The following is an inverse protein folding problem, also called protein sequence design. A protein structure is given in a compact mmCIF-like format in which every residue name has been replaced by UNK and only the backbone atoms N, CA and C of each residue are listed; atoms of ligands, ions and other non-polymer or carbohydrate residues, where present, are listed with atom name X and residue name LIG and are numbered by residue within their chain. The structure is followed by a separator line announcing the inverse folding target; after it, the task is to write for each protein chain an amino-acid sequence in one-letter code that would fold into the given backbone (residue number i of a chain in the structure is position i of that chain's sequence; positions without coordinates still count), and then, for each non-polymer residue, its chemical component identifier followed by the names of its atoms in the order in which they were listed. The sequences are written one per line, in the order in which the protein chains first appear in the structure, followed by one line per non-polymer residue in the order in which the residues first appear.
data_IF_379916663758
#
_entry.id   IF_379916663758
#
_cell.length_a   1.000
_cell.length_b   1.000
_cell.length_c   1.000
_cell.angle_alpha   90.00
_cell.angle_beta   90.00
_cell.angle_gamma   90.00
#
_symmetry.space_group_name_H-M   'P 1'
#
loop_
_entity.id
_entity.type
_entity.pdbx_description
1 polymer ?
#
# COMPACT_ATOMS: atom_id res chain seq x y z
N UNK A 1 -14.87 -10.53 -15.54
CA UNK A 1 -15.21 -9.98 -14.81
C UNK A 1 -13.79 -8.99 -14.07
N UNK A 2 -14.30 -7.97 -13.81
CA UNK A 2 -13.36 -6.99 -13.20
C UNK A 2 -13.20 -7.19 -11.85
N UNK A 3 -12.51 -7.87 -11.08
CA UNK A 3 -12.51 -7.82 -9.64
C UNK A 3 -12.88 -6.88 -8.79
N UNK A 4 -14.23 -6.65 -8.03
CA UNK A 4 -14.38 -5.13 -7.39
C UNK A 4 -13.75 -5.29 -6.15
N UNK A 5 -13.34 -4.35 -5.53
CA UNK A 5 -12.98 -4.03 -4.56
C UNK A 5 -14.01 -3.00 -3.79
N UNK A 6 -14.34 -3.42 -2.35
CA UNK A 6 -14.93 -2.64 -1.59
C UNK A 6 -14.13 -1.85 -1.15
N UNK A 7 -14.49 -0.54 -0.49
CA UNK A 7 -13.37 0.26 0.63
C UNK A 7 -13.58 -1.27 1.96
N UNK A 8 -14.89 -0.63 2.74
CA UNK A 8 -14.81 -2.10 3.30
C UNK A 8 -13.89 -3.39 3.17
N UNK A 9 -14.40 -3.93 2.25
CA UNK A 9 -13.56 -5.06 2.26
C UNK A 9 -12.16 -5.13 2.22
N UNK A 10 -11.27 -4.29 1.49
CA UNK A 10 -9.77 -3.56 1.18
C UNK A 10 -9.48 -3.12 2.74
N UNK A 11 -10.46 -2.63 3.68
CA UNK A 11 -9.83 -1.82 4.75
C UNK A 11 -9.86 -3.34 5.51
N UNK A 12 -10.75 -3.99 5.72
CA UNK A 12 -10.37 -5.38 6.18
C UNK A 12 -9.80 -6.63 5.86
N UNK A 13 -9.47 -6.66 5.01
CA UNK A 13 -8.09 -6.95 4.18
C UNK A 13 -6.90 -6.37 4.63
N UNK A 14 -6.84 -4.88 5.04
CA UNK A 14 -5.71 -4.26 5.46
C UNK A 14 -5.47 -4.26 6.88
N UNK A 15 -6.36 -4.87 7.63
CA UNK A 15 -6.66 -4.64 8.37
C UNK A 15 -5.58 -6.17 9.49
N UNK A 16 -6.26 -7.03 8.92
CA UNK A 16 -5.48 -8.67 8.84
C UNK A 16 -4.56 -8.98 8.20
N UNK A 17 -4.01 -8.02 7.01
CA UNK A 17 -2.87 -8.51 6.74
C UNK A 17 -1.84 -7.70 7.16
N UNK A 18 -1.77 -6.67 8.18
CA UNK A 18 -1.06 -6.10 8.85
C UNK A 18 -0.89 -6.42 10.07
N UNK A 19 -1.90 -7.07 10.64
CA UNK A 19 -1.41 -7.95 11.88
C UNK A 19 -1.24 -9.52 11.55
N UNK A 20 -0.23 -9.86 10.14
CA UNK A 20 0.12 -10.79 10.39
C UNK A 20 1.94 -10.53 10.83
N UNK A 21 2.16 -11.94 11.48
CA UNK A 21 3.13 -11.60 12.42
C UNK A 21 4.41 -11.24 11.53
N UNK A 22 5.73 -10.12 11.90
CA UNK A 22 6.64 -9.91 10.85
C UNK A 22 5.98 -8.90 9.81
N UNK A 23 4.70 -8.58 9.37
CA UNK A 23 4.03 -7.71 8.38
C UNK A 23 4.52 -6.15 8.63
N UNK A 24 4.38 -5.72 9.98
CA UNK A 24 4.45 -4.18 10.51
C UNK A 24 6.04 -3.62 10.33
N UNK A 25 6.67 -4.43 10.55
CA UNK A 25 8.03 -4.11 10.80
C UNK A 25 8.72 -4.11 9.30
N UNK A 26 7.66 -4.92 8.21
CA UNK A 26 8.77 -5.01 6.83
C UNK A 26 7.99 -3.43 6.19
N UNK A 27 6.59 -3.58 6.52
CA UNK A 27 6.06 -2.11 6.01
C UNK A 27 6.84 -0.89 6.56
N UNK A 28 6.87 -0.63 8.33
CA UNK A 28 7.56 0.49 8.42
C UNK A 28 9.39 0.09 7.68
N UNK A 29 9.64 -0.68 7.78
CA UNK A 29 11.05 -0.71 6.57
C UNK A 29 11.54 -0.49 5.55
N UNK A 30 10.19 -0.65 4.76
CA UNK A 30 9.86 -0.01 3.58
C UNK A 30 9.93 1.26 3.46
N UNK A 31 8.84 1.95 4.16
CA UNK A 31 8.15 3.08 4.65
C UNK A 31 9.73 4.07 4.60
N UNK A 32 9.87 3.65 5.33
CA UNK A 32 11.00 4.90 6.31
C UNK A 32 12.22 5.20 5.79
N UNK A 33 12.66 3.72 4.66
CA UNK A 33 14.16 3.38 4.05
C UNK A 33 13.88 3.77 2.60
N UNK A 34 12.56 3.32 1.84
CA UNK A 34 12.67 3.64 0.34
C UNK A 34 11.20 4.23 0.40
N UNK A 35 10.59 4.91 1.26
CA UNK A 35 9.62 5.59 1.06
C UNK A 35 8.38 5.32 0.41
N UNK A 36 8.34 3.92 0.46
CA UNK A 36 6.85 3.11 0.19
C UNK A 36 6.05 3.46 0.49
N UNK A 37 4.67 3.65 -0.08
CA UNK A 37 3.69 4.13 0.16
C UNK A 37 3.10 2.97 0.80
N UNK A 38 2.45 2.69 2.55
CA UNK A 38 1.71 1.62 2.76
C UNK A 38 0.85 1.23 2.33
N UNK A 39 -0.56 2.09 1.95
CA UNK A 39 -1.43 1.91 1.32
C UNK A 39 -1.63 1.04 -0.12
N UNK A 40 -0.47 1.47 -0.87
CA UNK A 40 -0.31 0.96 -2.20
C UNK A 40 0.12 -0.45 -1.59
N UNK A 41 1.10 -0.28 -0.90
CA UNK A 41 1.53 -1.77 -0.38
C UNK A 41 1.03 -3.21 -0.11
N UNK A 42 -0.23 -2.74 0.72
CA UNK A 42 -1.24 -3.28 1.03
C UNK A 42 -2.26 -3.87 -0.05
N UNK A 43 -2.25 -2.45 -1.40
CA UNK A 43 -3.30 -3.14 -2.30
C UNK A 43 -2.41 -3.91 -3.01
N UNK A 44 -0.80 -3.90 -3.29
CA UNK A 44 -0.54 -5.13 -3.41
C UNK A 44 -0.70 -6.00 -3.58
N UNK A 45 -0.09 -6.52 -1.83
CA UNK A 45 -0.07 -7.91 -1.42
C UNK A 45 -2.19 -8.29 -1.64
N UNK A 46 -2.97 -7.44 -1.82
CA UNK A 46 -4.45 -8.27 -2.07
C UNK A 46 -4.13 -8.34 -3.44
N UNK A 47 -3.73 -7.59 -4.61
CA UNK A 47 -3.57 -8.49 -6.07
C UNK A 47 -2.79 -9.27 -6.42
N UNK A 48 -2.31 -9.33 -5.31
CA UNK A 48 -1.10 -10.67 -5.35
C UNK A 48 -2.08 -11.61 -5.07
N UNK A 49 -2.58 -11.75 -3.90
CA UNK A 49 -3.31 -12.72 -2.96
C UNK A 49 -4.59 -13.14 -3.87
N UNK A 50 -5.07 -12.33 -4.87
CA UNK A 50 -6.57 -12.65 -5.64
C UNK A 50 -5.91 -12.74 -6.99
N UNK A 51 -4.98 -12.76 -7.68
CA UNK A 51 -4.11 -12.69 -9.23
C UNK A 51 -5.12 -11.52 -9.95
N UNK A 52 -4.97 -10.50 -9.09
CA UNK A 52 -5.34 -9.44 -9.86
C UNK A 52 -3.92 -8.87 -10.54
N UNK A 53 -3.56 -8.12 -11.64
CA UNK A 53 -2.79 -8.12 -12.78
C UNK A 53 -3.03 -6.04 -12.49
N UNK A 54 -1.66 -5.30 -12.47
CA UNK A 54 -2.01 -3.83 -12.60
C UNK A 54 -0.16 -3.82 -13.32
N UNK A 55 -0.60 -3.10 -14.45
CA UNK A 55 0.57 -2.62 -14.45
C UNK A 55 1.10 -1.37 -14.71
N UNK A 56 2.17 -0.86 -14.91
CA UNK A 56 3.36 0.30 -14.74
C UNK A 56 2.30 1.63 -14.55
N UNK A 57 1.32 1.81 -15.67
CA UNK A 57 0.99 2.64 -16.21
C UNK A 57 -0.44 2.64 -15.20
N UNK A 58 -0.93 1.75 -14.68
CA UNK A 58 -2.05 2.09 -13.64
C UNK A 58 -1.39 2.11 -12.81
N UNK A 59 -0.41 1.27 -11.74
CA UNK A 59 0.41 2.11 -11.04
C UNK A 59 0.54 3.41 -10.30
N UNK A 60 1.02 4.02 -11.88
CA UNK A 60 1.24 5.68 -12.02
C UNK A 60 0.07 6.34 -11.98
N UNK A 61 -1.28 5.73 -12.43
CA UNK A 61 -2.32 6.73 -12.26
C UNK A 61 -3.41 6.13 -10.80
N UNK A 62 -3.45 4.80 -10.18
CA UNK A 62 -3.27 4.99 -8.55
C UNK A 62 -2.59 6.40 -7.81
N UNK A 63 -0.80 5.74 -7.84
CA UNK A 63 0.02 7.35 -7.33
C UNK A 63 -0.61 8.63 -7.43
N UNK A 64 -0.68 9.13 -8.60
CA UNK A 64 -1.47 10.03 -9.06
C UNK A 64 -2.56 10.38 -8.38
N UNK A 65 -3.15 9.91 -8.10
CA UNK A 65 -4.58 9.81 -7.33
C UNK A 65 -4.62 10.36 -6.14
N UNK A 66 -3.69 9.37 -5.28
CA UNK A 66 -3.46 9.95 -3.84
C UNK A 66 -2.15 10.51 -3.39
N UNK A 67 -1.22 11.19 -4.69
CA UNK A 67 -0.55 12.04 -4.18
C UNK A 67 -0.97 13.62 -3.36
N UNK A 68 -1.84 13.80 -3.02
CA UNK A 68 -2.53 14.84 -2.51
C UNK A 68 -2.74 14.30 -0.64
N UNK A 69 -3.39 13.45 -0.71
CA UNK A 69 -3.28 12.13 0.60
C UNK A 69 -2.06 12.03 0.88
N UNK A 70 -1.04 11.75 -0.04
CA UNK A 70 0.29 11.07 0.52
C UNK A 70 1.23 12.62 1.09
N UNK A 71 0.98 13.80 0.57
CA UNK A 71 1.42 14.94 1.48
C UNK A 71 0.86 15.33 2.34
N UNK A 72 -0.56 15.39 2.86
CA UNK A 72 -0.90 15.42 4.15
C UNK A 72 -0.66 14.37 4.90
N UNK A 73 -0.44 13.23 4.47
CA UNK A 73 -0.05 12.16 5.75
C UNK A 73 1.78 12.61 5.77
N UNK A 74 2.09 12.67 5.28
CA UNK A 74 3.44 12.79 5.10
C UNK A 74 3.70 14.37 6.17
N UNK A 75 3.34 14.85 6.11
CA UNK A 75 2.94 16.65 7.02
C UNK A 75 2.29 15.84 8.81
N UNK A 76 1.55 15.63 8.60
CA UNK A 76 0.91 14.82 9.88
C UNK A 76 1.93 13.78 10.47
N UNK A 77 2.31 12.83 9.70
CA UNK A 77 3.38 11.98 10.03
C UNK A 77 4.80 12.80 11.24
N UNK A 78 5.08 14.03 10.16
CA UNK A 78 6.10 14.52 11.01
C UNK A 78 5.49 15.48 12.20
N UNK A 79 4.34 15.46 12.63
CA UNK A 79 3.96 16.64 13.50
C UNK A 79 3.76 15.84 14.88
N UNK A 80 3.22 14.44 14.63
CA UNK A 80 2.83 13.74 15.07
C UNK A 80 4.53 12.58 15.75
N UNK A 81 5.70 12.90 15.07
CA UNK A 81 7.39 12.36 15.51
C UNK A 81 7.38 13.63 16.67
N UNK A 82 7.16 14.95 16.18
CA UNK A 82 7.07 15.94 17.24
C UNK A 82 6.38 15.93 18.59
N UNK A 83 5.39 14.96 18.18
CA UNK A 83 4.17 14.95 19.78
C UNK A 83 4.52 13.71 20.43
N UNK A 84 5.86 13.24 20.47
CA UNK A 84 6.01 11.99 20.84
C UNK A 84 6.60 12.06 22.20
N UNK A 85 5.40 11.44 23.16
CA UNK A 85 5.73 12.02 24.71
C UNK A 85 5.14 12.87 25.25
N UNK A 86 4.34 13.27 24.50
CA UNK A 86 3.07 14.66 24.94
C UNK A 86 1.77 14.13 24.71
N UNK A 87 0.54 14.50 25.51
CA UNK A 87 -0.49 13.97 25.85
C UNK A 87 -1.43 14.33 24.28
N UNK A 88 -0.89 14.59 23.44
CA UNK A 88 -1.67 14.80 21.99
C UNK A 88 -1.30 13.60 21.44
N UNK A 89 -0.30 12.66 21.42
CA UNK A 89 0.50 11.49 20.46
C UNK A 89 -0.76 10.74 20.00
N UNK A 90 -0.90 10.72 21.09
CA UNK A 90 -2.33 9.39 20.86
C UNK A 90 -3.63 9.44 19.89
N UNK A 91 -3.99 10.79 20.17
CA UNK A 91 -5.15 11.52 19.04
C UNK A 91 -4.67 11.78 17.96
N UNK A 92 -3.20 12.27 17.48
CA UNK A 92 -2.13 12.19 16.38
C UNK A 92 -2.16 10.49 16.05
N UNK A 93 -2.06 9.40 16.31
CA UNK A 93 -2.37 8.05 15.84
C UNK A 93 -3.80 8.14 15.38
N UNK A 94 -4.41 8.56 16.16
CA UNK A 94 -6.20 8.12 15.48
C UNK A 94 -6.80 9.00 14.58
N UNK A 95 -6.04 10.35 14.35
CA UNK A 95 -5.96 11.32 13.31
C UNK A 95 -5.93 9.97 11.94
N UNK A 96 -4.10 10.04 11.71
CA UNK A 96 -3.32 9.28 10.96
C UNK A 96 -4.01 8.63 10.76
N UNK A 97 -4.55 7.18 10.88
CA UNK A 97 -5.61 5.93 10.52
C UNK A 97 -6.66 7.22 10.06
N UNK A 98 -7.27 8.01 9.98
CA UNK A 98 -8.48 8.34 9.54
C UNK A 98 -7.97 9.09 8.35
N UNK A 99 -6.39 9.76 8.11
CA UNK A 99 -6.25 10.03 6.73
C UNK A 99 -5.88 8.55 6.03
N UNK A 100 -5.14 7.45 6.60
CA UNK A 100 -5.36 6.44 5.60
C UNK A 100 -6.30 6.01 5.01
N UNK A 101 -7.67 5.69 5.85
CA UNK A 101 -8.75 5.29 5.33
C UNK A 101 -8.74 6.02 4.03
N UNK A 102 -8.83 7.60 4.60
CA UNK A 102 -9.20 7.94 3.35
C UNK A 102 -8.48 7.81 2.22
N UNK A 103 -7.15 7.91 2.17
CA UNK A 103 -6.45 7.69 1.20
C UNK A 103 -6.72 6.21 0.52
N UNK A 104 -6.74 5.16 1.12
CA UNK A 104 -7.36 3.84 0.99
C UNK A 104 -8.82 3.71 -0.20
N UNK A 105 -10.08 4.70 0.41
CA UNK A 105 -10.81 4.80 0.02
C UNK A 105 -10.68 5.20 -1.52
N UNK A 106 -9.86 6.23 -1.80
CA UNK A 106 -9.85 6.98 -2.82
C UNK A 106 -9.05 5.71 -3.99
N UNK A 107 -8.02 5.25 -3.18
CA UNK A 107 -7.07 3.99 -3.98
C UNK A 107 -8.13 2.96 -4.70
N UNK A 108 -9.31 2.72 -3.55
CA UNK A 108 -10.39 1.80 -4.44
C UNK A 108 -11.13 2.22 -5.25
N UNK A 109 -11.49 3.84 -5.10
CA UNK A 109 -12.46 4.17 -6.10
C UNK A 109 -11.72 4.27 -7.83
N UNK A 110 -10.31 4.34 -7.70
CA UNK A 110 -9.10 4.69 -8.58
C UNK A 110 -9.43 2.97 -9.65
N UNK A 111 -9.03 2.23 -8.54
CA UNK A 111 -8.95 0.45 -8.80
C UNK A 111 -10.00 0.26 -9.95
N UNK A 112 -11.47 0.20 -9.21
CA UNK A 112 -12.71 -0.01 -9.64
C UNK A 112 -12.79 0.51 -11.12
N UNK A 113 -12.30 2.25 -11.26
CA UNK A 113 -12.80 2.50 -12.42
C UNK A 113 -11.67 2.01 -13.83
N UNK A 114 -10.35 1.13 -12.88
CA UNK A 114 -9.45 0.93 -14.44
C UNK A 114 -9.92 -0.28 -14.66
N UNK A 115 -9.56 -0.63 -16.00
CA UNK A 115 -9.46 -2.07 -16.59
C UNK A 115 -8.18 -2.69 -16.60
N UNK A 116 -8.75 -3.89 -15.10
CA UNK A 116 -7.61 -4.42 -14.47
C UNK A 116 -8.45 -6.23 -15.13
N UNK A 117 -7.29 -6.83 -14.93
CA UNK A 117 -6.91 -7.99 -15.66
C UNK A 117 -6.57 -9.56 -14.22
N UNK A 118 -7.46 -10.60 -14.51
CA UNK A 118 -7.23 -11.72 -13.26
C UNK A 118 -5.96 -12.73 -14.07
N UNK A 119 -5.21 -12.89 -13.46
CA UNK A 119 -3.93 -13.99 -14.17
C UNK A 119 -4.80 -15.45 -14.39
N UNK A 120 -4.31 -15.34 -14.87
CA UNK A 120 -4.51 -17.34 -15.26
C UNK A 120 -3.72 -18.26 -14.45
N UNK A 121 -3.87 -19.52 -14.03
CA UNK A 121 -2.87 -19.79 -13.35
C UNK A 121 -1.72 -19.82 -13.54
N UNK A 122 -1.20 -19.68 -14.76
CA UNK A 122 -0.02 -20.13 -15.49
C UNK A 122 0.71 -18.77 -15.64
N UNK A 123 0.09 -17.67 -15.48
CA UNK A 123 0.43 -16.33 -15.77
C UNK A 123 1.47 -15.42 -15.08
N UNK A 124 2.38 -15.11 -16.29
CA UNK A 124 2.94 -13.77 -14.75
C UNK A 124 2.10 -12.20 -14.41
N UNK A 125 2.39 -12.65 -12.94
CA UNK A 125 1.85 -11.29 -12.61
C UNK A 125 2.77 -10.00 -12.38
N UNK A 126 1.98 -8.63 -13.47
CA UNK A 126 3.30 -7.75 -13.53
C UNK A 126 3.10 -6.79 -12.46
N UNK A 127 2.45 -6.94 -11.73
CA UNK A 127 2.17 -5.96 -10.32
C UNK A 127 3.65 -5.60 -9.70
N UNK A 128 3.82 -6.77 -9.11
CA UNK A 128 5.38 -6.52 -8.75
C UNK A 128 6.33 -5.70 -9.43
N UNK A 129 6.48 -5.54 -10.33
CA UNK A 129 7.45 -5.78 -11.46
C UNK A 129 7.05 -4.03 -11.37
N UNK A 130 5.84 -3.79 -11.72
CA UNK A 130 5.83 -2.05 -12.10
C UNK A 130 5.48 -0.98 -10.49
N UNK A 131 4.81 -1.82 -9.20
CA UNK A 131 5.39 -1.61 -8.40
C UNK A 131 7.07 -1.26 -7.62
N UNK A 132 7.65 -2.17 -8.22
CA UNK A 132 9.37 -1.84 -8.04
C UNK A 132 10.01 -0.86 -9.14
N UNK A 133 9.23 -0.62 -10.07
CA UNK A 133 9.69 0.56 -11.28
C UNK A 133 8.96 1.84 -10.40
N UNK A 134 7.94 1.58 -9.87
CA UNK A 134 7.38 2.90 -9.49
C UNK A 134 7.76 3.40 -8.16
N UNK A 135 8.54 2.73 -7.16
CA UNK A 135 9.19 3.41 -6.52
C UNK A 135 10.69 3.17 -6.39
N UNK A 136 11.48 3.10 -7.27
CA UNK A 136 13.05 2.80 -7.75
C UNK A 136 13.12 1.49 -6.96
N UNK A 137 12.95 0.57 -7.05
CA UNK A 137 13.49 -0.74 -5.62
C UNK A 137 14.78 -1.28 -6.32
N UNK A 138 14.57 -1.29 -7.49
CA UNK A 138 15.19 -2.43 -8.32
C UNK A 138 16.94 -2.69 -8.47
N UNK A 139 17.42 -1.59 -7.34
CA UNK A 139 18.80 -1.56 -7.22
C UNK A 139 18.93 -2.02 -5.62
N UNK A 140 17.91 -2.06 -5.25
CA UNK A 140 18.05 -1.99 -3.43
C UNK A 140 17.47 -3.61 -3.17
N UNK A 141 18.64 -4.22 -3.13
CA UNK A 141 18.38 -6.00 -3.00
C UNK A 141 17.89 -5.97 -1.60
N UNK A 142 17.79 -5.41 -0.65
CA UNK A 142 16.90 -5.55 0.35
C UNK A 142 15.79 -5.07 0.18
N UNK A 143 15.48 -3.84 0.01
CA UNK A 143 14.08 -3.55 -0.61
C UNK A 143 13.05 -4.49 -1.39
N UNK A 144 14.10 -4.88 -2.51
CA UNK A 144 13.19 -6.33 -3.17
C UNK A 144 13.17 -7.95 -1.96
N UNK A 145 14.19 -7.94 -1.49
CA UNK A 145 14.02 -9.23 -0.26
C UNK A 145 12.54 -8.94 0.71
N UNK A 146 12.87 -7.44 0.97
CA UNK A 146 11.55 -7.77 2.03
C UNK A 146 10.24 -7.21 1.69
N UNK A 147 10.24 -6.86 0.14
CA UNK A 147 8.76 -6.47 -0.62
C UNK A 147 8.15 -8.14 -1.28
N UNK A 148 9.41 -8.78 -1.80
CA UNK A 148 8.86 -10.72 -1.48
C UNK A 148 8.14 -11.02 -0.18
N UNK A 149 8.90 -10.50 0.95
CA UNK A 149 8.63 -11.70 2.31
C UNK A 149 6.81 -10.80 2.27
N UNK A 150 7.01 -9.79 2.49
CA UNK A 150 5.42 -8.66 2.60
C UNK A 150 4.33 -9.27 1.78
N UNK A 151 4.78 -9.95 0.24
CA UNK A 151 3.53 -10.19 -0.50
C UNK A 151 3.38 -11.29 -0.32
N UNK A 152 4.32 -12.26 0.45
CA UNK A 152 4.03 -13.90 0.66
C UNK A 152 4.03 -14.40 1.81
N UNK A 153 3.44 -13.31 3.17
CA UNK A 153 3.04 -13.49 4.61
C UNK A 153 2.15 -14.31 4.64
N UNK A 154 2.08 -15.46 5.70
CA UNK A 154 0.88 -16.37 5.77
C UNK A 154 -0.03 -16.19 6.82
#
# INVERSE_FOLDING_TARGET
MNPKLTAETFWQFSLDWYAQPGFEALALSLQDEYGVNINMLLLLCWCMKRRVMLTLPQWQTLAQAISKHEAELKEHRQVRREAKGSSRYQSLKDEELQLESAQQQCLVEVFNALPVATASQTAFNPSAAGFIHLFALRDHKTALDRLKQAINIR
#
